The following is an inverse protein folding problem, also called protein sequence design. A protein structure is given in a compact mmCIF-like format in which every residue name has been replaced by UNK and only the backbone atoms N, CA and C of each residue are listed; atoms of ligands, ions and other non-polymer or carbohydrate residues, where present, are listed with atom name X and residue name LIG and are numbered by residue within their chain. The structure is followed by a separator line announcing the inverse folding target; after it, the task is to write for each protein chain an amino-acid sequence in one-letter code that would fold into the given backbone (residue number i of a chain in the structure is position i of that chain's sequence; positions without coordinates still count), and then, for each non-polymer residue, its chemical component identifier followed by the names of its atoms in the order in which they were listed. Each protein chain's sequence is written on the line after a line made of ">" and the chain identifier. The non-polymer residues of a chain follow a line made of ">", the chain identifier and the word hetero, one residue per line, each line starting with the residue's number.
data_IF_485154968463
#
_entry.id   IF_485154968463
#
_cell.length_a   1.000
_cell.length_b   1.000
_cell.length_c   1.000
_cell.angle_alpha   90.00
_cell.angle_beta   90.00
_cell.angle_gamma   90.00
#
_symmetry.space_group_name_H-M   'P 1'
#
loop_
_entity.id
_entity.type
_entity.pdbx_description
1 polymer ?
#
# COMPACT_ATOMS: atom_id res chain seq x y z
N UNK A 1 -39.59 46.62 -32.36
CA UNK A 1 -41.42 46.36 -31.62
C UNK A 1 -40.38 46.01 -29.82
N UNK A 2 -40.23 47.01 -28.92
CA UNK A 2 -40.36 46.63 -27.72
C UNK A 2 -41.15 45.75 -27.07
N UNK A 3 -40.82 44.65 -26.86
CA UNK A 3 -41.85 44.08 -25.39
C UNK A 3 -41.54 44.07 -24.24
N UNK A 4 -41.84 45.17 -23.35
CA UNK A 4 -41.18 45.54 -22.22
C UNK A 4 -42.53 44.38 -21.70
N UNK A 5 -41.95 43.39 -20.67
CA UNK A 5 -42.66 42.27 -19.65
C UNK A 5 -43.35 42.77 -18.53
N UNK A 6 -44.01 43.83 -17.94
CA UNK A 6 -44.28 43.84 -16.94
C UNK A 6 -44.97 43.22 -15.89
N UNK A 7 -43.82 42.45 -14.81
CA UNK A 7 -44.29 41.76 -13.77
C UNK A 7 -45.01 42.35 -13.48
N UNK A 8 -46.32 41.66 -12.77
CA UNK A 8 -47.13 42.64 -11.86
C UNK A 8 -46.37 42.58 -10.12
N UNK A 9 -46.35 43.57 -9.45
CA UNK A 9 -45.67 43.90 -8.15
C UNK A 9 -46.59 43.00 -6.92
N UNK A 10 -47.65 42.74 -7.31
CA UNK A 10 -48.86 41.85 -6.52
C UNK A 10 -48.06 40.29 -6.18
N UNK A 11 -47.44 39.67 -7.53
CA UNK A 11 -46.70 38.62 -7.50
C UNK A 11 -45.44 38.48 -6.08
N UNK A 12 -44.65 39.79 -6.07
CA UNK A 12 -43.46 39.53 -5.18
C UNK A 12 -43.88 40.48 -3.89
N UNK A 13 -45.14 40.45 -3.58
CA UNK A 13 -45.63 40.83 -2.41
C UNK A 13 -46.19 39.66 -1.72
N UNK A 14 -46.50 38.42 -2.59
CA UNK A 14 -46.76 37.04 -1.76
C UNK A 14 -45.96 36.45 -2.02
N UNK A 15 -45.02 36.36 -2.82
CA UNK A 15 -43.45 35.75 -2.35
C UNK A 15 -42.97 36.31 -1.10
N UNK A 16 -42.89 37.62 -0.39
CA UNK A 16 -42.46 38.14 0.75
C UNK A 16 -43.46 37.41 1.78
N UNK A 17 -44.78 37.41 1.31
CA UNK A 17 -45.48 36.97 2.70
C UNK A 17 -45.51 35.72 3.40
N UNK A 18 -45.20 34.97 2.02
CA UNK A 18 -44.65 33.12 2.59
C UNK A 18 -43.16 33.50 3.21
N UNK A 19 -42.27 34.00 2.97
CA UNK A 19 -40.93 33.88 3.85
C UNK A 19 -41.22 34.09 5.25
N UNK A 20 -41.90 34.62 5.87
CA UNK A 20 -42.68 35.05 7.36
C UNK A 20 -42.95 34.14 7.80
N UNK A 21 -43.70 33.05 7.45
CA UNK A 21 -44.66 31.72 8.01
C UNK A 21 -43.78 30.47 8.33
N UNK A 22 -42.61 30.38 7.95
CA UNK A 22 -41.87 29.34 8.56
C UNK A 22 -41.19 29.25 9.93
N UNK A 23 -41.05 29.95 10.62
CA UNK A 23 -40.75 30.21 12.04
C UNK A 23 -41.93 29.48 12.77
N UNK A 24 -42.25 28.17 12.53
CA UNK A 24 -42.74 27.21 13.73
C UNK A 24 -41.72 26.93 14.53
N UNK A 25 -41.45 27.18 16.04
CA UNK A 25 -40.61 26.64 16.51
C UNK A 25 -41.27 25.28 16.71
N UNK A 26 -40.46 24.44 16.21
CA UNK A 26 -41.00 22.61 16.40
C UNK A 26 -40.62 22.78 18.15
N UNK A 27 -41.52 23.10 18.96
CA UNK A 27 -41.32 22.42 20.08
C UNK A 27 -42.39 21.21 19.91
N UNK A 28 -42.35 20.08 20.11
CA UNK A 28 -42.83 18.68 20.66
C UNK A 28 -42.15 17.82 20.55
N UNK A 29 -41.86 17.31 21.77
CA UNK A 29 -42.05 15.97 22.42
C UNK A 29 -41.01 15.31 22.88
N UNK A 30 -40.52 14.63 23.77
CA UNK A 30 -40.34 13.72 24.30
C UNK A 30 -38.10 13.60 24.01
N UNK A 31 -37.47 14.80 24.36
CA UNK A 31 -36.66 14.95 24.83
C UNK A 31 -36.29 14.43 26.27
N UNK A 32 -35.95 13.19 26.24
CA UNK A 32 -35.48 12.35 27.21
C UNK A 32 -33.95 13.77 27.28
N UNK A 33 -34.27 14.25 28.72
CA UNK A 33 -34.04 15.41 29.61
C UNK A 33 -32.25 14.95 29.34
N UNK A 34 -31.75 15.85 27.95
CA UNK A 34 -30.14 16.02 27.77
C UNK A 34 -30.31 17.15 28.80
N UNK A 35 -30.56 17.36 29.78
CA UNK A 35 -30.00 18.71 30.53
C UNK A 35 -28.85 19.23 30.64
N UNK A 36 -28.87 19.94 29.69
CA UNK A 36 -27.43 20.78 29.87
C UNK A 36 -27.68 22.04 30.63
N UNK A 37 -28.46 22.07 31.59
CA UNK A 37 -28.64 22.73 32.65
C UNK A 37 -28.53 22.58 34.09
N UNK A 38 -27.74 22.39 35.33
CA UNK A 38 -27.64 21.85 36.69
C UNK A 38 -27.60 23.23 37.66
N UNK A 39 -28.22 23.53 37.47
CA UNK A 39 -28.36 24.74 39.28
C UNK A 39 -27.70 25.63 39.03
N UNK A 40 -27.55 26.54 37.93
CA UNK A 40 -26.59 27.46 37.83
C UNK A 40 -24.91 27.00 36.49
N UNK A 41 -25.42 25.59 36.42
CA UNK A 41 -24.41 25.18 35.88
C UNK A 41 -24.83 24.85 34.18
N UNK A 42 -24.53 25.25 32.92
CA UNK A 42 -25.09 25.09 31.66
C UNK A 42 -23.72 24.77 30.93
N UNK A 43 -23.53 23.58 30.11
CA UNK A 43 -22.90 23.69 29.10
C UNK A 43 -23.88 23.89 27.53
N UNK A 44 -23.03 24.90 26.97
CA UNK A 44 -23.47 25.66 25.94
C UNK A 44 -22.95 24.90 24.11
N UNK A 45 -22.06 24.47 24.37
CA UNK A 45 -20.96 24.05 23.43
C UNK A 45 -19.31 23.29 23.75
N UNK A 46 -19.36 22.32 22.92
CA UNK A 46 -18.11 21.58 22.99
C UNK A 46 -17.19 21.32 21.87
N UNK A 47 -16.17 21.25 22.01
CA UNK A 47 -15.48 20.81 20.92
C UNK A 47 -13.65 21.22 20.72
N UNK A 48 -13.06 20.90 19.91
CA UNK A 48 -13.88 20.71 18.55
C UNK A 48 -14.25 19.44 18.72
N UNK A 49 -15.28 18.74 17.37
CA UNK A 49 -15.77 17.46 17.30
C UNK A 49 -15.68 17.18 15.88
N UNK A 50 -14.73 16.89 14.86
CA UNK A 50 -13.78 15.54 15.30
C UNK A 50 -12.73 16.19 16.21
N UNK A 51 -11.99 15.14 17.00
CA UNK A 51 -10.92 15.49 17.67
C UNK A 51 -9.84 14.79 17.93
N UNK A 52 -9.03 14.69 17.84
CA UNK A 52 -7.58 14.01 17.72
C UNK A 52 -7.44 13.17 19.83
N UNK A 53 -6.80 11.92 19.63
CA UNK A 53 -6.73 11.27 20.94
C UNK A 53 -5.36 12.43 21.00
N UNK A 54 -5.31 12.47 22.57
CA UNK A 54 -4.02 13.28 22.84
C UNK A 54 -4.41 15.05 22.83
N UNK A 55 -5.51 14.90 21.71
CA UNK A 55 -5.60 16.60 21.40
C UNK A 55 -6.71 16.94 22.48
N UNK A 56 -7.27 18.47 23.16
CA UNK A 56 -7.48 19.01 23.81
C UNK A 56 -8.84 19.74 23.27
N UNK A 57 -9.59 19.26 24.29
CA UNK A 57 -11.45 19.24 23.71
C UNK A 57 -11.65 20.52 24.91
N UNK A 58 -12.62 21.55 24.62
CA UNK A 58 -13.07 22.70 25.18
C UNK A 58 -14.25 22.70 25.90
N UNK A 59 -15.04 22.98 26.83
CA UNK A 59 -16.40 22.96 27.18
C UNK A 59 -16.39 24.67 27.15
N UNK A 60 -17.71 25.36 26.95
CA UNK A 60 -18.07 26.61 26.79
C UNK A 60 -19.54 26.69 27.68
N UNK A 61 -19.52 27.38 28.89
CA UNK A 61 -20.89 27.53 29.27
C UNK A 61 -20.96 28.49 30.59
N UNK A 62 -21.79 28.20 31.35
CA UNK A 62 -21.42 29.19 33.06
C UNK A 62 -21.09 28.14 33.95
N UNK A 63 -20.42 28.24 35.16
CA UNK A 63 -20.16 27.56 36.35
C UNK A 63 -19.63 26.54 35.94
N UNK A 64 -18.65 26.12 34.87
CA UNK A 64 -17.80 25.43 34.43
C UNK A 64 -16.49 24.73 35.38
N UNK A 65 -16.08 26.35 36.22
CA UNK A 65 -15.35 25.50 37.47
C UNK A 65 -15.72 25.00 38.32
N UNK A 66 -16.92 24.41 38.09
CA UNK A 66 -17.55 23.41 39.32
C UNK A 66 -17.83 22.24 38.57
N UNK A 67 -17.18 21.74 37.29
CA UNK A 67 -17.34 20.12 36.89
C UNK A 67 -16.01 20.15 37.44
N UNK A 68 -16.34 18.59 38.13
CA UNK A 68 -15.65 18.00 39.52
C UNK A 68 -14.80 16.76 38.37
N UNK A 69 -15.69 16.20 37.35
CA UNK A 69 -15.08 14.96 36.06
C UNK A 69 -15.26 15.31 34.82
N UNK A 70 -14.77 14.79 33.64
CA UNK A 70 -15.67 14.82 32.11
C UNK A 70 -15.41 12.90 32.33
N UNK A 71 -16.39 12.37 31.67
CA UNK A 71 -16.65 11.20 31.44
C UNK A 71 -17.11 11.61 29.96
N UNK A 72 -15.44 10.61 29.33
CA UNK A 72 -15.55 10.17 28.17
C UNK A 72 -15.50 8.87 27.80
N UNK A 73 -17.01 8.26 26.50
CA UNK A 73 -16.72 6.56 26.58
C UNK A 73 -14.82 6.23 26.20
N UNK A 74 -15.20 4.68 27.10
CA UNK A 74 -13.90 3.86 26.30
C UNK A 74 -12.69 4.59 27.41
N UNK A 75 -12.79 5.10 28.30
CA UNK A 75 -11.63 5.83 29.21
C UNK A 75 -12.36 5.87 31.20
N UNK A 76 -11.79 6.22 31.73
CA UNK A 76 -11.52 6.34 33.63
C UNK A 76 -12.55 8.19 32.75
N UNK A 77 -13.24 8.52 34.13
CA UNK A 77 -13.50 10.09 34.31
C UNK A 77 -12.25 10.70 34.66
N UNK A 78 -11.87 12.00 33.67
CA UNK A 78 -11.14 12.80 33.67
C UNK A 78 -10.96 13.56 34.50
N UNK A 79 -10.26 13.73 35.65
CA UNK A 79 -10.58 14.66 36.44
C UNK A 79 -9.59 15.45 36.69
N UNK A 80 -8.48 15.50 35.97
CA UNK A 80 -7.52 16.34 35.71
C UNK A 80 -8.27 17.63 34.29
N UNK A 81 -8.57 18.93 34.95
CA UNK A 81 -9.19 19.46 34.23
C UNK A 81 -8.63 21.17 34.30
N UNK A 82 -8.44 21.57 33.14
CA UNK A 82 -7.63 23.21 33.09
C UNK A 82 -9.01 23.21 33.43
N UNK A 83 -9.43 25.01 34.36
CA UNK A 83 -10.00 25.75 34.63
C UNK A 83 -9.64 26.90 34.06
N UNK A 84 -9.64 27.10 33.25
CA UNK A 84 -9.61 28.34 32.20
C UNK A 84 -10.36 29.37 32.51
N UNK A 85 -11.83 29.30 32.91
CA UNK A 85 -12.32 30.49 33.68
C UNK A 85 -13.73 29.56 33.86
N UNK A 86 -14.88 30.44 35.03
CA UNK A 86 -16.37 29.81 35.19
C UNK A 86 -17.05 29.68 34.31
N UNK A 87 -16.82 30.16 32.69
CA UNK A 87 -17.21 29.99 31.49
C UNK A 87 -16.45 28.88 30.26
N UNK A 88 -15.30 28.13 30.91
CA UNK A 88 -14.40 27.46 30.07
C UNK A 88 -13.61 26.67 31.15
N UNK A 89 -13.94 25.27 30.71
CA UNK A 89 -12.57 24.46 31.03
C UNK A 89 -12.39 23.33 29.77
N UNK A 90 -10.93 22.94 30.13
CA UNK A 90 -10.47 22.03 28.60
C UNK A 90 -9.66 21.19 29.71
N UNK A 91 -9.77 19.18 28.87
CA UNK A 91 -9.61 18.33 29.11
C UNK A 91 -8.67 17.86 27.17
N UNK A 92 -7.56 16.87 28.38
CA UNK A 92 -6.80 16.46 26.92
C UNK A 92 -7.63 15.02 26.84
N UNK A 93 -7.92 14.23 25.60
CA UNK A 93 -8.72 13.31 25.58
C UNK A 93 -7.62 12.38 25.69
N UNK A 94 -7.42 11.62 26.28
CA UNK A 94 -7.27 10.22 26.21
C UNK A 94 -7.24 9.41 25.20
N UNK A 95 -6.06 8.11 25.54
CA UNK A 95 -6.23 7.41 23.81
C UNK A 95 -6.76 6.33 23.98
N UNK A 96 -7.27 6.20 24.58
CA UNK A 96 -8.66 4.78 24.94
C UNK A 96 -10.01 5.33 24.41
N UNK A 97 -10.07 6.71 24.43
CA UNK A 97 -11.60 7.66 24.31
C UNK A 97 -12.08 6.59 23.02
N UNK A 98 -13.54 6.18 23.26
CA UNK A 98 -14.17 6.23 21.92
C UNK A 98 -15.51 7.21 22.05
N UNK A 99 -15.56 6.95 20.55
CA UNK A 99 -16.92 8.07 20.06
C UNK A 99 -17.83 7.93 21.29
N UNK A 100 -18.88 8.85 21.52
CA UNK A 100 -20.20 9.04 22.33
C UNK A 100 -20.21 9.84 22.71
N UNK A 101 -21.80 10.11 23.54
CA UNK A 101 -22.15 11.40 24.37
C UNK A 101 -20.92 11.56 25.47
N UNK A 102 -20.46 12.79 25.73
CA UNK A 102 -19.37 13.27 26.76
C UNK A 102 -20.47 13.75 28.24
N UNK A 103 -20.08 13.37 29.60
CA UNK A 103 -20.59 13.88 30.17
C UNK A 103 -20.00 14.73 31.83
N UNK A 104 -20.60 15.61 32.01
CA UNK A 104 -19.49 16.95 32.55
C UNK A 104 -20.25 16.44 34.15
N UNK A 105 -19.75 15.56 35.22
CA UNK A 105 -19.95 15.52 36.26
C UNK A 105 -20.01 16.51 37.05
N UNK A 106 -21.25 17.30 37.66
CA UNK A 106 -20.78 18.52 39.01
C UNK A 106 -21.78 17.85 40.12
N UNK A 107 -21.96 18.73 41.04
CA UNK A 107 -22.05 18.82 42.64
C UNK A 107 -23.64 18.73 42.32
N UNK A 108 -24.30 19.16 41.15
CA UNK A 108 -25.53 19.68 41.59
C UNK A 108 -26.40 18.30 40.05
N UNK A 109 -25.53 17.46 40.12
CA UNK A 109 -26.06 16.59 39.11
C UNK A 109 -25.24 16.24 37.61
N UNK A 110 -25.27 15.69 36.71
CA UNK A 110 -24.79 14.98 35.43
C UNK A 110 -25.11 16.18 34.25
N UNK A 111 -24.45 16.78 33.30
CA UNK A 111 -24.77 17.19 32.03
C UNK A 111 -24.02 16.57 31.03
N UNK A 112 -24.71 16.16 29.98
CA UNK A 112 -24.75 15.52 29.34
C UNK A 112 -25.06 16.01 27.63
N UNK A 113 -23.47 15.80 26.85
CA UNK A 113 -23.93 16.73 25.33
C UNK A 113 -24.63 16.09 24.76
N UNK A 114 -25.36 17.01 23.78
CA UNK A 114 -26.71 16.87 22.86
C UNK A 114 -25.66 15.62 21.62
N UNK A 115 -24.86 16.67 21.17
CA UNK A 115 -24.27 15.57 20.08
C UNK A 115 -23.36 14.97 20.94
N UNK A 116 -22.69 13.64 19.92
CA UNK A 116 -21.40 12.49 20.21
C UNK A 116 -20.47 13.33 19.94
N UNK A 117 -19.24 13.01 20.32
CA UNK A 117 -17.62 13.35 20.21
C UNK A 117 -17.25 12.37 19.27
N UNK A 118 -16.40 12.95 18.08
CA UNK A 118 -16.38 12.18 17.32
C UNK A 118 -14.41 12.46 16.99
N UNK A 119 -14.01 11.26 16.43
CA UNK A 119 -12.57 11.52 16.54
C UNK A 119 -12.20 12.04 14.94
N UNK A 120 -10.76 12.62 14.76
CA UNK A 120 -10.18 12.39 13.45
C UNK A 120 -8.51 11.83 14.27
N UNK A 121 -8.70 10.74 12.91
CA UNK A 121 -7.10 9.97 12.74
C UNK A 121 -6.85 10.22 11.87
N UNK A 122 -5.46 11.22 11.37
CA UNK A 122 -5.03 11.30 10.65
C UNK A 122 -3.82 10.35 10.31
N UNK A 123 -4.24 9.43 9.22
CA UNK A 123 -2.64 8.87 8.82
C UNK A 123 -1.34 9.57 8.35
N UNK A 124 -0.64 8.85 8.58
CA UNK A 124 0.39 9.65 8.52
C UNK A 124 1.67 8.68 8.01
N UNK A 125 2.22 8.49 7.01
CA UNK A 125 3.57 7.54 7.10
C UNK A 125 4.78 8.83 7.39
N UNK A 126 6.11 8.55 8.13
CA UNK A 126 7.03 9.07 7.95
C UNK A 126 8.01 8.83 7.72
N UNK A 127 8.83 7.05 7.77
CA UNK A 127 9.46 6.52 6.97
C UNK A 127 9.19 5.27 7.12
N UNK A 128 10.35 4.68 6.42
CA UNK A 128 10.10 3.28 6.35
C UNK A 128 11.76 2.53 6.08
N UNK A 129 12.16 1.52 6.63
CA UNK A 129 13.43 0.85 6.76
C UNK A 129 13.20 -0.56 6.13
N UNK A 130 14.46 -1.41 6.00
CA UNK A 130 15.40 -0.75 5.35
C UNK A 130 14.71 0.12 3.80
N UNK A 131 15.65 0.64 3.25
CA UNK A 131 15.26 1.07 1.52
C UNK A 131 15.97 0.12 0.40
N UNK A 132 16.56 -0.61 1.07
CA UNK A 132 16.79 -1.69 -0.07
C UNK A 132 16.32 -3.09 1.31
N UNK A 133 15.34 -4.25 0.16
CA UNK A 133 15.46 -5.27 1.02
C UNK A 133 14.92 -6.56 -0.14
N UNK A 134 15.41 -7.25 0.16
CA UNK A 134 15.37 -8.73 -0.44
C UNK A 134 14.22 -9.32 0.06
N UNK A 135 13.45 -9.98 -1.13
CA UNK A 135 12.29 -10.36 -0.81
C UNK A 135 12.66 -11.61 0.28
N UNK A 136 11.07 -11.81 0.97
CA UNK A 136 10.82 -12.40 2.46
C UNK A 136 11.45 -11.38 3.37
N UNK A 137 12.09 -10.59 3.06
CA UNK A 137 12.85 -9.70 3.97
C UNK A 137 11.63 -8.85 4.83
N UNK A 138 11.85 -8.46 6.31
CA UNK A 138 11.40 -7.46 6.89
C UNK A 138 11.04 -5.93 6.67
N UNK A 139 10.43 -5.45 6.47
CA UNK A 139 10.29 -3.87 5.96
C UNK A 139 9.09 -3.11 7.68
N UNK A 140 9.96 -2.58 7.75
CA UNK A 140 9.53 -1.52 8.98
C UNK A 140 8.61 -0.13 8.41
N UNK A 141 7.91 0.16 8.18
CA UNK A 141 7.10 1.52 8.16
C UNK A 141 6.98 2.53 9.57
N UNK A 142 7.09 3.19 9.83
CA UNK A 142 6.78 4.11 11.06
C UNK A 142 6.01 5.61 10.41
N UNK A 143 5.79 5.71 11.35
CA UNK A 143 4.20 6.73 11.44
C UNK A 143 3.13 7.05 12.22
N UNK A 144 1.87 7.66 11.78
CA UNK A 144 1.05 7.88 13.09
C UNK A 144 -0.07 6.96 12.50
N UNK A 145 -1.00 6.62 13.60
CA UNK A 145 -2.46 5.90 13.47
C UNK A 145 -2.19 5.01 12.41
N UNK A 146 -1.13 4.41 12.24
CA UNK A 146 -1.19 2.79 11.48
C UNK A 146 -1.58 2.00 12.17
N UNK A 147 -2.15 2.02 12.83
CA UNK A 147 -3.45 0.60 13.54
C UNK A 147 -4.73 0.60 12.77
N UNK A 148 -4.64 1.46 12.00
CA UNK A 148 -5.69 1.94 10.79
C UNK A 148 -5.88 1.37 9.90
N UNK A 149 -4.38 0.79 9.33
CA UNK A 149 -4.03 0.55 8.38
C UNK A 149 -4.59 -1.19 7.79
N UNK A 150 -5.18 -1.77 6.84
CA UNK A 150 -5.74 -2.83 6.52
C UNK A 150 -4.84 -3.75 5.52
N UNK A 151 -4.32 -2.29 4.83
CA UNK A 151 -3.08 -3.50 3.83
C UNK A 151 -1.94 -2.78 3.76
N UNK A 152 -1.11 -3.19 3.13
CA UNK A 152 0.42 -2.35 2.58
C UNK A 152 0.23 -3.24 0.79
N UNK A 153 0.29 -2.56 0.10
CA UNK A 153 0.06 -2.21 -1.89
C UNK A 153 1.74 -2.15 -1.86
N UNK A 154 2.18 -3.09 -2.17
CA UNK A 154 3.39 -3.06 -3.06
C UNK A 154 3.53 -2.81 -4.70
N UNK A 155 4.27 -2.03 -5.07
CA UNK A 155 4.62 -1.83 -6.64
C UNK A 155 4.30 -3.60 -7.29
N UNK A 156 3.14 -2.71 -8.43
CA UNK A 156 2.45 -3.91 -9.19
C UNK A 156 1.67 -4.70 -8.42
N UNK A 157 0.65 -4.09 -7.90
CA UNK A 157 -0.61 -4.09 -7.10
C UNK A 157 -0.16 -5.40 -6.45
N UNK A 158 1.00 -5.61 -5.47
CA UNK A 158 1.00 -6.74 -4.89
C UNK A 158 0.41 -6.31 -2.98
N UNK A 159 -0.20 -6.95 -2.55
CA UNK A 159 -1.14 -6.48 -1.24
C UNK A 159 -0.65 -7.59 -0.34
N UNK A 160 -0.23 -7.10 0.88
CA UNK A 160 -0.52 -7.64 1.73
C UNK A 160 -1.81 -6.82 2.82
N UNK A 161 -2.25 -8.13 3.49
CA UNK A 161 -3.51 -7.97 4.17
C UNK A 161 -3.05 -7.82 5.47
N UNK A 162 -3.63 -6.53 6.43
CA UNK A 162 -3.46 -6.57 8.08
C UNK A 162 -2.76 -7.95 8.97
N UNK A 163 -3.87 -9.02 8.19
CA UNK A 163 -3.86 -10.09 9.37
C UNK A 163 -2.40 -11.21 8.92
N UNK A 164 -1.65 -10.84 7.89
CA UNK A 164 -0.08 -11.28 7.44
C UNK A 164 0.61 -10.25 7.75
N UNK A 165 0.36 -9.18 8.65
CA UNK A 165 2.08 -8.07 9.19
C UNK A 165 2.63 -9.08 10.41
N UNK A 166 3.72 -8.87 10.38
CA UNK A 166 4.35 -9.56 11.22
C UNK A 166 4.31 -8.54 12.57
N UNK A 167 3.86 -7.50 12.68
CA UNK A 167 3.24 -6.60 14.14
C UNK A 167 2.58 -5.63 13.52
N UNK A 168 1.80 -4.92 14.04
CA UNK A 168 0.94 -3.70 14.02
C UNK A 168 0.37 -2.85 14.90
N UNK A 169 0.80 -1.28 15.45
CA UNK A 169 0.78 -0.74 16.47
C UNK A 169 0.20 0.53 15.95
N UNK A 170 0.06 1.46 16.98
CA UNK A 170 -0.20 3.02 16.22
C UNK A 170 1.27 3.73 14.96
N UNK A 171 1.99 3.73 15.47
CA UNK A 171 3.28 4.34 14.84
C UNK A 171 4.23 3.41 14.15
N UNK A 172 3.45 1.84 14.08
CA UNK A 172 4.70 1.03 13.39
C UNK A 172 4.12 -0.17 12.76
N UNK A 173 4.41 -0.47 12.10
CA UNK A 173 3.68 -1.59 10.81
C UNK A 173 5.24 -2.58 10.62
N UNK A 174 5.27 -3.60 10.61
CA UNK A 174 6.29 -4.90 10.46
C UNK A 174 5.50 -5.34 9.49
N UNK A 175 6.22 -5.71 8.27
CA UNK A 175 5.48 -6.32 7.03
C UNK A 175 6.52 -7.38 6.25
N UNK A 176 6.38 -8.56 6.13
CA UNK A 176 7.49 -9.29 5.35
C UNK A 176 6.68 -8.78 3.97
N UNK A 177 8.10 -8.52 3.19
CA UNK A 177 8.33 -8.01 1.64
C UNK A 177 7.73 -9.52 0.60
N UNK A 178 6.44 -9.27 -0.11
CA UNK A 178 6.40 -10.69 -0.93
C UNK A 178 7.29 -10.89 -1.88
N UNK A 179 7.73 -12.19 -2.06
CA UNK A 179 8.35 -13.07 -3.21
C UNK A 179 8.12 -12.13 -4.45
N UNK A 180 7.01 -11.81 -4.87
CA UNK A 180 6.74 -11.09 -5.97
C UNK A 180 6.29 -9.68 -6.38
N UNK A 181 6.75 -8.93 -5.25
CA UNK A 181 6.95 -7.42 -4.76
C UNK A 181 7.94 -6.80 -5.91
N UNK A 182 8.13 -5.88 -6.49
CA UNK A 182 8.52 -5.21 -7.66
C UNK A 182 9.34 -3.91 -6.89
N UNK A 183 10.58 -3.16 -6.98
CA UNK A 183 10.80 -1.96 -6.78
C UNK A 183 9.99 -0.83 -7.33
N UNK A 184 9.57 0.21 -6.24
CA UNK A 184 8.95 1.15 -6.52
C UNK A 184 8.13 1.67 -4.67
N UNK A 185 7.11 2.63 -5.82
CA UNK A 185 6.26 3.14 -4.06
C UNK A 185 5.65 2.08 -3.39
N UNK A 186 5.56 1.86 -2.03
CA UNK A 186 4.20 0.72 -1.91
C UNK A 186 3.03 2.45 -0.95
N UNK A 187 2.07 1.88 -0.95
CA UNK A 187 1.11 2.62 -0.67
C UNK A 187 0.43 1.87 0.75
N UNK A 188 -0.21 2.59 1.38
CA UNK A 188 -0.83 2.23 2.94
C UNK A 188 -2.09 2.63 2.65
N UNK A 189 -3.29 1.93 2.37
CA UNK A 189 -4.52 1.95 2.61
C UNK A 189 -5.19 1.08 4.01
N UNK A 190 -6.13 1.80 4.49
CA UNK A 190 -7.70 2.29 5.33
C UNK A 190 -8.22 0.90 5.28
N UNK A 191 -8.67 0.25 3.80
CA UNK A 191 -9.44 -0.78 3.43
C UNK A 191 -10.78 -0.22 3.19
N UNK A 192 -11.03 0.82 3.40
CA UNK A 192 -12.64 2.13 3.18
C UNK A 192 -13.31 1.23 2.04
N UNK A 193 -14.13 1.74 1.75
CA UNK A 193 -14.91 1.30 -0.07
C UNK A 193 -14.26 2.96 -0.59
N UNK A 194 -14.27 3.84 -0.11
CA UNK A 194 -13.24 4.77 -0.40
C UNK A 194 -12.42 4.31 -0.15
N UNK A 195 -11.15 3.83 -0.47
CA UNK A 195 -9.33 3.55 0.49
C UNK A 195 -9.23 5.42 0.46
N UNK A 196 -8.40 5.41 1.78
CA UNK A 196 -6.90 6.49 1.96
C UNK A 196 -6.65 5.74 1.54
N UNK A 197 -5.68 6.03 0.50
CA UNK A 197 -4.44 5.50 -0.08
C UNK A 197 -2.94 6.72 0.53
N UNK A 198 -2.27 5.99 1.71
CA UNK A 198 -1.24 6.92 1.73
C UNK A 198 0.36 6.56 0.98
N UNK A 199 0.68 7.23 0.13
CA UNK A 199 1.99 6.74 -0.67
C UNK A 199 3.54 6.83 0.14
N UNK A 200 4.63 6.27 0.04
CA UNK A 200 5.45 6.12 0.22
C UNK A 200 6.38 7.28 0.09
N UNK A 201 7.28 8.67 0.59
CA UNK A 201 7.67 9.41 0.14
C UNK A 201 9.11 8.57 -1.32
N UNK A 202 9.56 8.21 -1.06
CA UNK A 202 10.80 6.86 -1.48
C UNK A 202 9.93 6.01 -2.06
N UNK A 203 10.85 5.27 -3.16
CA UNK A 203 11.12 3.94 -3.59
C UNK A 203 11.46 3.03 -2.91
N UNK A 204 10.85 1.92 -2.31
CA UNK A 204 11.37 1.02 -1.57
C UNK A 204 12.41 0.05 -3.08
N UNK A 205 13.69 -0.47 -2.77
CA UNK A 205 14.39 -0.81 -3.61
C UNK A 205 14.07 -2.58 -3.40
N UNK A 206 13.86 -3.28 -3.95
CA UNK A 206 13.87 -4.88 -3.95
C UNK A 206 14.51 -5.17 -4.82
N UNK A 207 15.56 -6.65 -4.16
CA UNK A 207 16.70 -6.85 -4.31
C UNK A 207 16.03 -7.80 -5.29
N UNK A 208 17.28 -8.16 -6.47
CA UNK A 208 16.25 -8.74 -7.83
C UNK A 208 18.21 -9.41 -7.71
N UNK A 209 18.19 -11.24 -8.64
CA UNK A 209 18.97 -11.61 -8.77
C UNK A 209 19.91 -10.55 -9.90
N UNK A 210 21.59 -10.56 -9.68
CA UNK A 210 22.30 -9.82 -10.11
C UNK A 210 23.69 -10.73 -11.16
N UNK A 211 24.29 -10.36 -12.02
CA UNK A 211 25.59 -10.09 -12.79
C UNK A 211 26.35 -8.72 -13.26
N UNK A 212 27.71 -9.43 -12.97
CA UNK A 212 28.72 -8.74 -12.76
C UNK A 212 28.40 -7.94 -14.65
N UNK A 213 28.50 -8.56 -15.48
CA UNK A 213 27.90 -8.42 -16.76
C UNK A 213 26.79 -9.52 -17.30
N UNK A 214 26.17 -9.63 -18.41
CA UNK A 214 25.90 -10.69 -18.98
C UNK A 214 27.27 -11.46 -20.25
N UNK A 215 26.90 -12.91 -19.99
CA UNK A 215 28.00 -13.76 -20.53
C UNK A 215 27.91 -13.30 -22.05
N UNK A 216 28.85 -13.89 -23.17
CA UNK A 216 28.89 -14.03 -24.64
C UNK A 216 29.20 -15.27 -25.02
N UNK A 217 28.20 -15.68 -25.24
CA UNK A 217 28.48 -17.36 -25.61
C UNK A 217 27.77 -17.22 -26.79
N UNK A 218 29.55 -17.35 -28.09
CA UNK A 218 29.50 -17.57 -28.78
C UNK A 218 29.79 -18.66 -28.97
N UNK A 219 29.60 -19.19 -30.67
CA UNK A 219 29.64 -20.61 -31.19
C UNK A 219 29.08 -21.87 -30.03
N UNK A 220 28.20 -21.64 -29.52
CA UNK A 220 27.56 -22.71 -28.72
C UNK A 220 26.44 -23.34 -29.48
N UNK A 221 26.51 -24.69 -29.00
CA UNK A 221 25.37 -25.55 -29.22
C UNK A 221 24.57 -26.22 -28.73
N UNK A 222 23.38 -26.63 -28.88
CA UNK A 222 22.43 -27.38 -28.23
C UNK A 222 23.26 -28.24 -27.24
N UNK A 223 22.73 -28.36 -26.01
CA UNK A 223 23.46 -29.81 -25.27
C UNK A 223 24.69 -28.87 -24.38
N UNK A 224 25.25 -27.66 -24.53
CA UNK A 224 25.97 -27.03 -23.96
C UNK A 224 25.44 -27.12 -22.61
N UNK A 225 26.40 -27.00 -21.66
CA UNK A 225 26.16 -26.60 -20.53
C UNK A 225 26.64 -25.80 -20.02
N UNK A 226 25.89 -24.51 -19.42
CA UNK A 226 26.22 -22.97 -19.10
C UNK A 226 26.64 -22.75 -17.43
N UNK A 227 27.63 -22.18 -17.29
CA UNK A 227 27.36 -21.60 -16.05
C UNK A 227 27.62 -20.58 -16.01
N UNK A 228 26.91 -19.46 -15.36
CA UNK A 228 26.99 -17.85 -14.86
C UNK A 228 26.84 -17.63 -13.20
N UNK A 229 28.02 -17.23 -13.11
CA UNK A 229 28.01 -16.58 -11.50
C UNK A 229 27.43 -15.28 -11.67
N UNK A 230 26.76 -15.03 -10.25
CA UNK A 230 26.32 -13.65 -9.92
C UNK A 230 25.71 -13.48 -8.52
N UNK A 231 25.06 -12.88 -8.02
CA UNK A 231 24.36 -12.77 -6.59
C UNK A 231 22.83 -12.73 -6.60
N UNK A 232 22.62 -13.54 -5.70
CA UNK A 232 21.28 -13.63 -5.37
C UNK A 232 20.53 -14.43 -6.05
N UNK A 233 20.85 -15.63 -6.62
CA UNK A 233 20.39 -16.45 -7.87
C UNK A 233 19.40 -17.21 -6.79
N UNK A 234 19.23 -17.59 -5.66
CA UNK A 234 18.44 -18.29 -4.66
C UNK A 234 16.95 -17.02 -5.13
N UNK A 235 16.70 -16.04 -5.33
CA UNK A 235 15.78 -15.64 -5.77
C UNK A 235 15.00 -15.95 -7.51
N UNK A 236 16.22 -16.66 -8.16
CA UNK A 236 15.79 -17.47 -9.15
C UNK A 236 14.48 -18.47 -9.35
N UNK A 237 12.91 -18.06 -9.92
CA UNK A 237 12.18 -18.92 -10.27
C UNK A 237 12.73 -19.79 -11.39
N UNK A 238 12.75 -19.39 -12.90
CA UNK A 238 12.86 -19.19 -13.84
C UNK A 238 14.21 -19.12 -14.77
N UNK A 239 14.57 -20.12 -15.53
CA UNK A 239 15.41 -19.25 -16.73
C UNK A 239 15.01 -19.78 -18.33
N UNK A 240 14.73 -18.60 -18.58
CA UNK A 240 14.16 -18.17 -19.88
C UNK A 240 15.22 -18.31 -21.56
N UNK A 241 15.28 -19.26 -22.67
CA UNK A 241 15.20 -18.66 -23.59
C UNK A 241 14.91 -17.88 -24.56
N UNK A 242 15.66 -17.31 -25.19
CA UNK A 242 15.79 -16.64 -26.18
C UNK A 242 14.18 -16.15 -27.00
N UNK A 243 13.87 -17.66 -27.02
CA UNK A 243 12.48 -18.14 -28.04
C UNK A 243 11.66 -18.09 -27.09
N UNK A 244 11.63 -17.85 -25.67
CA UNK A 244 10.72 -17.71 -24.36
C UNK A 244 10.96 -19.48 -23.77
N UNK A 245 11.23 -20.18 -24.11
CA UNK A 245 10.87 -21.57 -23.89
C UNK A 245 11.61 -21.79 -22.31
N UNK A 246 11.55 -22.27 -21.26
CA UNK A 246 11.79 -22.43 -19.49
C UNK A 246 12.25 -23.46 -19.97
N UNK A 247 13.84 -23.36 -18.97
CA UNK A 247 15.04 -24.78 -18.61
C UNK A 247 15.16 -25.38 -17.43
N UNK A 248 15.32 -26.69 -17.03
CA UNK A 248 15.84 -26.81 -15.97
C UNK A 248 17.23 -25.57 -15.44
N UNK A 249 17.29 -25.66 -14.34
CA UNK A 249 18.43 -25.16 -14.01
C UNK A 249 18.62 -25.67 -12.57
N UNK A 250 19.93 -25.37 -11.96
CA UNK A 250 21.11 -25.49 -10.86
C UNK A 250 21.34 -24.49 -10.38
N UNK A 251 21.03 -24.14 -9.16
CA UNK A 251 22.01 -22.76 -8.09
C UNK A 251 23.30 -24.27 -7.04
N UNK A 252 23.93 -23.19 -6.72
CA UNK A 252 25.38 -23.56 -6.02
C UNK A 252 25.46 -22.32 -4.93
N UNK A 253 24.80 -22.10 -4.21
CA UNK A 253 25.64 -20.67 -3.46
C UNK A 253 26.84 -20.94 -2.80
N UNK A 254 28.17 -19.93 -2.75
CA UNK A 254 28.96 -19.80 -2.39
C UNK A 254 29.68 -18.80 -1.23
N UNK A 255 30.72 -18.70 -0.75
CA UNK A 255 31.39 -17.34 -0.18
C UNK A 255 31.67 -16.32 -1.18
N UNK A 256 31.87 -16.80 -2.44
CA UNK A 256 32.32 -16.23 -3.51
C UNK A 256 31.29 -15.49 -4.63
N UNK A 257 30.05 -15.96 -4.31
CA UNK A 257 29.01 -15.62 -5.24
C UNK A 257 28.08 -16.89 -5.28
N UNK A 258 27.24 -16.89 -5.85
CA UNK A 258 26.42 -17.80 -6.57
C UNK A 258 26.72 -18.30 -8.17
N UNK A 259 26.75 -19.61 -8.50
CA UNK A 259 26.50 -20.51 -9.50
C UNK A 259 25.34 -20.90 -10.29
N UNK A 260 24.72 -20.37 -11.27
CA UNK A 260 23.11 -20.92 -12.35
C UNK A 260 23.99 -22.02 -13.06
N UNK A 261 23.45 -22.73 -13.13
CA UNK A 261 24.01 -23.93 -14.26
C UNK A 261 22.56 -24.51 -14.98
N UNK A 262 22.71 -24.45 -16.34
CA UNK A 262 21.51 -25.41 -16.73
C UNK A 262 21.70 -25.47 -18.39
N UNK A 263 21.24 -26.55 -19.55
CA UNK A 263 21.41 -26.63 -20.37
C UNK A 263 20.84 -26.08 -21.52
N UNK A 264 21.65 -25.79 -22.40
CA UNK A 264 21.10 -25.33 -23.66
C UNK A 264 20.06 -26.06 -24.38
N UNK A 265 18.77 -26.09 -25.16
CA UNK A 265 17.81 -26.97 -25.49
C UNK A 265 18.27 -27.03 -26.86
N UNK A 266 17.75 -28.15 -27.42
CA UNK A 266 17.86 -28.25 -28.61
C UNK A 266 17.53 -27.29 -29.54
N UNK A 267 16.63 -26.70 -29.83
CA UNK A 267 15.63 -25.68 -30.51
C UNK A 267 15.81 -24.19 -29.90
N UNK A 268 17.23 -23.66 -29.08
CA UNK A 268 17.74 -22.65 -28.73
C UNK A 268 18.37 -21.94 -29.99
N UNK A 269 17.68 -20.63 -29.68
CA UNK A 269 18.08 -19.36 -30.84
C UNK A 269 18.67 -18.49 -30.39
N UNK A 270 19.54 -18.06 -31.19
CA UNK A 270 20.06 -16.24 -30.87
C UNK A 270 19.16 -15.43 -30.33
N UNK A 271 20.11 -14.78 -28.86
CA UNK A 271 19.43 -13.82 -28.46
C UNK A 271 19.86 -13.67 -26.65
N UNK A 272 19.18 -13.20 -26.32
CA UNK A 272 19.47 -13.18 -24.63
C UNK A 272 18.40 -14.38 -23.88
N UNK A 273 19.30 -14.90 -22.60
CA UNK A 273 19.15 -15.88 -21.74
C UNK A 273 18.81 -14.86 -20.49
N UNK A 274 17.55 -15.31 -20.49
CA UNK A 274 16.86 -14.39 -18.74
C UNK A 274 16.60 -14.92 -17.12
N UNK A 275 17.08 -14.81 -16.58
CA UNK A 275 16.39 -15.08 -15.53
C UNK A 275 15.15 -14.29 -14.43
N UNK A 276 14.25 -15.18 -13.96
CA UNK A 276 12.90 -14.03 -13.85
C UNK A 276 12.92 -14.65 -12.45
N UNK A 277 13.14 -13.65 -11.37
CA UNK A 277 12.48 -14.40 -9.96
C UNK A 277 10.97 -14.06 -9.81
N UNK A 278 10.53 -14.50 -8.91
CA UNK A 278 8.73 -14.46 -8.65
C UNK A 278 8.10 -13.08 -8.62
N UNK A 279 8.90 -11.87 -9.30
CA UNK A 279 8.49 -10.89 -9.82
C UNK A 279 8.33 -10.87 -11.02
N UNK A 280 8.81 -11.88 -11.76
CA UNK A 280 8.25 -11.64 -13.28
C UNK A 280 9.53 -10.78 -13.42
N UNK A 281 10.24 -10.26 -13.00
CA UNK A 281 11.35 -9.46 -13.63
C UNK A 281 12.48 -9.84 -14.84
N UNK A 282 12.64 -9.62 -15.55
CA UNK A 282 13.84 -10.16 -16.55
C UNK A 282 14.97 -9.52 -16.38
N UNK A 283 16.21 -10.68 -15.48
CA UNK A 283 17.27 -9.84 -16.07
C UNK A 283 18.22 -10.87 -16.62
N UNK A 284 18.69 -9.84 -17.55
CA UNK A 284 19.94 -10.66 -18.75
C UNK A 284 20.85 -11.12 -17.99
N UNK A 285 21.35 -12.56 -18.24
CA UNK A 285 22.59 -13.59 -17.68
C UNK A 285 23.49 -13.80 -18.71
N UNK A 286 22.99 -13.94 -20.33
CA UNK A 286 23.70 -14.24 -21.40
C UNK A 286 23.28 -13.84 -22.51
N UNK A 287 23.71 -13.66 -23.55
CA UNK A 287 23.87 -13.50 -24.63
C UNK A 287 24.20 -15.15 -25.70
N UNK A 288 23.38 -15.39 -25.93
CA UNK A 288 24.10 -17.03 -27.24
C UNK A 288 23.68 -16.39 -27.97
N UNK A 289 25.04 -16.68 -28.87
CA UNK A 289 25.15 -16.63 -30.62
C UNK A 289 25.52 -18.26 -31.45
N UNK A 290 24.37 -18.91 -31.56
CA UNK A 290 24.27 -20.23 -31.49
C UNK A 290 25.36 -20.85 -33.13
N UNK A 291 26.35 -21.91 -32.86
CA UNK A 291 27.03 -22.63 -33.48
C UNK A 291 26.08 -22.82 -35.10
N UNK A 292 26.88 -21.85 -36.19
CA UNK A 292 25.99 -22.06 -37.22
C UNK A 292 26.51 -23.54 -38.29
N UNK A 293 26.03 -24.30 -38.89
CA UNK A 293 26.42 -25.73 -39.21
C UNK A 293 27.44 -24.93 -40.60
N UNK A 294 28.85 -25.52 -40.16
CA UNK A 294 29.75 -25.19 -41.76
C UNK A 294 30.14 -25.96 -42.47
N UNK A 295 30.04 -26.18 -43.49
CA UNK A 295 30.42 -27.34 -44.76
C UNK A 295 29.36 -28.52 -44.88
N UNK A 296 28.10 -28.18 -44.76
CA UNK A 296 27.26 -28.81 -45.58
C UNK A 296 27.14 -29.34 -46.97
N UNK A 297 26.85 -30.43 -47.00
CA UNK A 297 27.08 -31.35 -48.00
C UNK A 297 26.16 -32.10 -48.14
N UNK A 298 25.05 -31.88 -49.64
CA UNK A 298 24.49 -32.70 -49.97
C UNK A 298 24.84 -34.25 -50.55
N UNK A 299 24.28 -34.86 -49.71
CA UNK A 299 25.15 -36.43 -50.43
C UNK A 299 23.78 -37.31 -50.54
N UNK A 300 23.34 -38.06 -51.82
CA UNK A 300 24.10 -37.82 -52.99
C UNK A 300 24.56 -36.41 -53.48
N UNK A 301 25.93 -36.05 -54.35
CA UNK A 301 25.63 -34.66 -55.02
C UNK A 301 25.64 -35.06 -56.44
N UNK A 302 24.89 -36.28 -56.69
CA UNK A 302 24.73 -36.18 -58.47
C UNK A 302 22.99 -36.20 -58.68
N UNK A 303 22.41 -35.70 -59.64
CA UNK A 303 21.20 -35.90 -59.93
C UNK A 303 19.84 -36.78 -59.31
N UNK A 304 19.58 -35.36 -58.65
CA UNK A 304 18.57 -35.71 -57.55
C UNK A 304 17.62 -35.71 -58.86
N UNK A 305 16.31 -36.22 -58.88
CA UNK A 305 15.17 -36.08 -59.15
C UNK A 305 13.81 -35.90 -58.14
N UNK A 306 12.60 -35.20 -58.71
CA UNK A 306 11.55 -35.16 -58.14
C UNK A 306 11.24 -36.35 -56.70
N UNK A 307 10.81 -35.94 -55.93
CA UNK A 307 11.03 -37.69 -55.19
C UNK A 307 11.90 -37.84 -54.27
N UNK A 308 13.43 -37.91 -54.88
CA UNK A 308 14.29 -38.39 -53.95
C UNK A 308 14.84 -37.84 -52.77
N UNK A 309 14.85 -38.85 -51.43
CA UNK A 309 15.31 -38.14 -50.54
C UNK A 309 16.87 -37.61 -50.05
N UNK A 310 16.91 -36.41 -49.90
CA UNK A 310 17.97 -35.84 -49.45
C UNK A 310 18.32 -35.65 -47.85
N UNK A 311 19.75 -36.53 -47.68
CA UNK A 311 20.11 -37.05 -46.23
C UNK A 311 21.26 -35.74 -46.12
N UNK A 312 20.53 -34.22 -45.59
CA UNK A 312 21.92 -33.36 -45.68
C UNK A 312 23.12 -34.33 -44.16
N UNK A 313 24.38 -34.43 -44.17
CA UNK A 313 25.51 -34.14 -42.99
C UNK A 313 26.18 -33.21 -42.75
N UNK A 314 26.04 -32.72 -41.49
CA UNK A 314 26.84 -31.53 -41.01
C UNK A 314 27.94 -32.17 -40.08
N UNK A 315 29.03 -31.92 -40.64
CA UNK A 315 30.22 -31.92 -39.98
C UNK A 315 30.45 -31.24 -38.90
N UNK A 316 29.95 -31.28 -37.53
CA UNK A 316 31.05 -30.32 -36.68
C UNK A 316 32.46 -31.18 -36.65
N UNK A 317 33.60 -30.13 -36.80
CA UNK A 317 34.48 -30.97 -36.25
C UNK A 317 34.99 -31.14 -34.81
N UNK A 318 34.55 -32.33 -34.50
CA UNK A 318 35.32 -33.18 -33.91
C UNK A 318 37.27 -32.92 -33.98
N UNK A 319 37.43 -32.28 -33.16
CA UNK A 319 38.83 -32.15 -32.52
C UNK A 319 38.86 -33.56 -31.76
N UNK A 320 39.66 -34.30 -32.05
CA UNK A 320 40.04 -35.34 -31.29
C UNK A 320 41.60 -34.82 -30.67
N UNK A 321 41.31 -34.65 -29.58
CA UNK A 321 42.29 -34.28 -28.64
C UNK A 321 43.36 -35.87 -28.56
N UNK A 322 44.73 -36.05 -29.05
CA UNK A 322 45.27 -36.78 -28.42
C UNK A 322 45.88 -36.31 -27.78
#
# INVERSE_FOLDING_TARGET
>A
MNKTYKFPALWMMCLMLFSCLTFTACDNGDDEDTNQYKGGISLNVFGPSPVSRGGVLRFLGSGMDKVTAVAIPGCDDITDIEVVSDTEIRVTVPQTAQPGLVVLKTPKGDITTKTELTFTEPIALEAFAPAEVKPGGELTITGEYLNLIKEVIFADEVTVPADEFVSQSRQEIKVIVPDSAQTGKFILSDGAEIPNWIYSEGELEVTLPSVEAPLDLVDKKPGDVIRVSGENFDLVKKVQMPNGDEVEFTMTASSEGDELTFTLPDNVSDGEITVLPASDVKVVVATVVVATPSNVVAVPAVNLRGGDMITSVSYTHLRAHE
#
